data_IF_072138250296
#
_entry.id   IF_072138250296
#
_cell.length_a   1.000
_cell.length_b   1.000
_cell.length_c   1.000
_cell.angle_alpha   90.00
_cell.angle_beta   90.00
_cell.angle_gamma   90.00
#
_symmetry.space_group_name_H-M   'P 1'
#
loop_
_entity.id
_entity.type
_entity.pdbx_description
1 polymer ?
#
# COMPACT_ATOMS: atom_id res chain seq x y z
N UNK A 1 -9.86 -6.04 -28.98
CA UNK A 1 -9.84 -5.43 -27.83
C UNK A 1 -10.57 -4.46 -27.18
N UNK A 2 -11.74 -4.80 -26.60
CA UNK A 2 -12.46 -3.75 -26.23
C UNK A 2 -11.57 -2.48 -25.91
N UNK A 3 -12.57 -0.85 -26.37
CA UNK A 3 -12.08 0.76 -26.53
C UNK A 3 -12.25 0.94 -24.79
N UNK A 4 -11.95 0.26 -24.00
CA UNK A 4 -12.10 0.89 -22.67
C UNK A 4 -11.85 2.17 -22.51
N UNK A 5 -12.98 3.11 -22.35
CA UNK A 5 -13.48 4.23 -22.24
C UNK A 5 -13.13 4.59 -20.96
N UNK A 6 -12.18 5.80 -20.66
CA UNK A 6 -12.03 6.53 -19.43
C UNK A 6 -13.25 7.28 -19.39
N UNK A 7 -14.00 7.83 -18.21
CA UNK A 7 -14.61 9.00 -17.96
C UNK A 7 -13.99 9.73 -16.96
N UNK A 8 -13.05 10.54 -17.69
CA UNK A 8 -11.76 11.43 -16.58
C UNK A 8 -12.84 12.77 -16.43
N UNK A 9 -12.90 12.93 -15.09
CA UNK A 9 -12.86 14.61 -14.39
C UNK A 9 -12.70 15.67 -15.38
N UNK A 10 -13.66 16.57 -15.65
CA UNK A 10 -13.10 17.63 -16.24
C UNK A 10 -12.10 18.41 -15.79
N UNK A 11 -11.65 18.26 -14.63
CA UNK A 11 -10.31 18.86 -14.12
C UNK A 11 -9.01 18.28 -15.05
N UNK A 12 -9.38 17.03 -14.75
CA UNK A 12 -7.86 16.33 -15.33
C UNK A 12 -7.64 16.49 -16.83
N UNK A 13 -9.36 16.14 -17.09
CA UNK A 13 -9.09 16.13 -18.53
C UNK A 13 -8.56 17.68 -19.06
N UNK A 14 -9.00 18.75 -18.33
CA UNK A 14 -8.54 20.15 -18.48
C UNK A 14 -6.84 20.13 -18.60
N UNK A 15 -6.31 19.65 -17.86
CA UNK A 15 -4.59 19.50 -17.63
C UNK A 15 -4.42 19.08 -18.76
N UNK A 16 -4.83 17.64 -18.83
CA UNK A 16 -4.28 16.85 -19.73
C UNK A 16 -4.21 17.90 -21.31
N UNK A 17 -5.41 17.89 -21.53
CA UNK A 17 -5.74 18.94 -22.78
C UNK A 17 -4.62 19.91 -23.40
N UNK A 18 -4.90 20.63 -21.63
CA UNK A 18 -3.49 21.79 -22.20
C UNK A 18 -2.08 21.09 -22.04
N UNK A 19 -1.39 20.58 -21.33
CA UNK A 19 -0.09 19.82 -21.68
C UNK A 19 -0.36 19.46 -23.12
N UNK A 20 -0.92 18.37 -23.43
CA UNK A 20 -1.06 18.19 -24.89
C UNK A 20 -1.20 19.01 -25.73
N UNK A 21 -1.86 20.01 -25.80
CA UNK A 21 -2.32 21.98 -26.79
C UNK A 21 -0.43 21.98 -27.19
N UNK A 22 -0.10 22.05 -26.01
CA UNK A 22 1.80 22.57 -25.54
C UNK A 22 3.03 21.96 -26.50
N UNK A 23 2.62 20.50 -26.80
CA UNK A 23 3.18 19.55 -27.05
C UNK A 23 3.82 18.81 -26.42
N UNK A 24 3.33 18.74 -25.00
CA UNK A 24 3.88 17.72 -24.27
C UNK A 24 2.77 16.24 -24.09
N UNK A 25 3.33 15.35 -24.30
CA UNK A 25 2.54 13.96 -23.40
C UNK A 25 1.96 14.05 -21.95
N UNK A 26 1.47 13.85 -22.37
CA UNK A 26 -0.11 13.67 -20.58
C UNK A 26 -0.31 12.49 -20.44
N UNK A 27 -0.65 12.10 -19.62
CA UNK A 27 -2.11 10.93 -19.16
C UNK A 27 -2.45 10.94 -17.77
N UNK A 28 -3.47 10.12 -17.62
CA UNK A 28 -3.97 9.70 -16.06
C UNK A 28 -3.07 8.85 -15.56
N UNK A 29 -2.84 8.32 -14.67
CA UNK A 29 -1.70 7.04 -14.46
C UNK A 29 -1.99 6.74 -12.76
N UNK A 30 -1.53 5.04 -12.40
CA UNK A 30 -1.71 4.69 -11.65
C UNK A 30 -2.75 3.99 -11.10
N UNK A 31 -3.36 4.48 -9.64
CA UNK A 31 -4.66 3.80 -9.12
C UNK A 31 -6.00 4.52 -9.71
N UNK A 32 -5.71 5.74 -9.95
CA UNK A 32 -7.12 6.16 -11.08
C UNK A 32 -7.55 5.25 -11.75
N UNK A 33 -6.31 4.88 -13.26
CA UNK A 33 -6.63 4.63 -13.89
C UNK A 33 -7.21 2.79 -13.71
N UNK A 34 -6.29 2.00 -12.71
CA UNK A 34 -6.93 0.89 -12.73
C UNK A 34 -8.29 0.98 -11.68
N UNK A 35 -8.74 1.86 -11.25
CA UNK A 35 -10.27 1.98 -10.31
C UNK A 35 -10.86 2.04 -11.05
N UNK A 36 -10.74 2.89 -12.03
CA UNK A 36 -11.76 3.09 -13.27
C UNK A 36 -12.10 2.08 -14.18
N UNK A 37 -10.76 1.38 -14.50
CA UNK A 37 -10.81 0.26 -14.83
C UNK A 37 -11.98 -1.03 -14.32
N UNK A 38 -11.92 -1.15 -13.00
CA UNK A 38 -12.35 -1.95 -12.35
C UNK A 38 -13.99 -1.32 -11.59
N UNK A 39 -14.38 -0.43 -13.04
CA UNK A 39 -15.72 0.13 -12.19
C UNK A 39 -15.81 0.60 -10.54
N UNK A 40 -14.77 1.06 -10.20
CA UNK A 40 -14.34 1.80 -8.98
C UNK A 40 -14.48 3.09 -9.33
N UNK A 41 -14.76 4.17 -8.10
CA UNK A 41 -14.70 5.31 -8.49
C UNK A 41 -13.25 6.15 -7.81
N UNK A 42 -12.31 6.30 -8.36
CA UNK A 42 -10.90 6.71 -8.00
C UNK A 42 -10.98 8.07 -6.83
N UNK A 43 -10.44 7.70 -5.72
CA UNK A 43 -10.08 8.67 -4.60
C UNK A 43 -9.39 10.01 -5.26
N UNK A 44 -7.99 9.51 -5.93
CA UNK A 44 -7.35 10.61 -6.21
C UNK A 44 -7.00 10.22 -7.60
N UNK A 45 -6.33 11.44 -8.54
CA UNK A 45 -6.02 11.51 -9.69
C UNK A 45 -4.96 12.15 -10.00
N UNK A 46 -3.54 11.19 -10.13
CA UNK A 46 -2.58 11.63 -10.42
C UNK A 46 -2.22 11.38 -12.15
N UNK A 47 -1.49 12.79 -12.24
CA UNK A 47 -1.29 12.89 -14.12
C UNK A 47 0.44 13.04 -13.88
N UNK A 48 0.94 12.24 -15.43
CA UNK A 48 2.31 12.18 -15.65
C UNK A 48 2.48 12.81 -16.95
N UNK A 49 3.47 13.45 -17.16
CA UNK A 49 3.74 14.20 -18.49
C UNK A 49 5.18 14.30 -18.81
N UNK A 50 5.44 14.37 -19.94
CA UNK A 50 6.59 14.93 -20.46
C UNK A 50 6.87 16.05 -20.51
N UNK A 51 5.97 17.09 -19.50
CA UNK A 51 6.57 18.34 -19.57
C UNK A 51 7.58 18.52 -18.47
N UNK A 52 8.41 19.24 -18.49
CA UNK A 52 9.24 19.48 -16.95
C UNK A 52 8.62 20.66 -15.78
N UNK A 53 8.78 20.27 -14.95
CA UNK A 53 7.99 20.80 -13.94
C UNK A 53 8.15 22.30 -13.83
N UNK A 54 9.32 23.35 -14.06
CA UNK A 54 8.96 24.49 -15.02
C UNK A 54 7.93 24.54 -15.95
N UNK A 55 7.64 24.04 -17.00
CA UNK A 55 7.21 24.00 -18.09
C UNK A 55 5.94 23.87 -17.66
N UNK A 56 5.53 22.57 -16.94
CA UNK A 56 4.10 22.74 -16.50
C UNK A 56 3.85 23.84 -15.64
N UNK A 57 4.42 24.60 -14.54
CA UNK A 57 4.30 25.73 -14.11
C UNK A 57 3.81 27.01 -15.05
N UNK A 58 4.58 26.73 -15.56
CA UNK A 58 4.20 28.23 -16.69
C UNK A 58 2.85 27.96 -17.37
N UNK A 59 2.49 26.58 -17.24
CA UNK A 59 0.91 26.82 -18.33
C UNK A 59 -0.05 26.77 -17.30
N UNK A 60 -0.02 26.73 -16.07
CA UNK A 60 -1.19 27.21 -15.19
C UNK A 60 -0.82 28.10 -14.04
N UNK A 61 -2.28 29.21 -13.80
CA UNK A 61 -2.54 30.08 -13.26
C UNK A 61 -1.95 29.76 -12.01
N UNK A 62 -2.32 28.99 -11.06
CA UNK A 62 -1.74 28.10 -9.91
C UNK A 62 -1.03 27.04 -9.39
N UNK A 63 -0.16 27.13 -9.33
CA UNK A 63 0.64 25.48 -8.91
C UNK A 63 1.26 25.77 -7.46
N UNK A 64 1.33 24.85 -6.98
CA UNK A 64 2.44 24.74 -5.83
C UNK A 64 4.00 23.52 -6.09
N UNK A 65 4.59 23.75 -5.29
CA UNK A 65 6.29 23.08 -5.50
C UNK A 65 5.96 21.66 -4.17
N UNK A 66 4.98 21.13 -4.37
CA UNK A 66 4.55 19.52 -3.46
C UNK A 66 5.71 19.07 -3.85
N UNK A 67 6.58 18.63 -4.71
CA UNK A 67 7.60 17.97 -4.66
C UNK A 67 8.01 17.80 -5.79
N UNK A 68 8.58 19.14 -5.79
CA UNK A 68 10.04 19.65 -7.63
C UNK A 68 10.88 18.72 -7.55
N UNK A 69 11.63 18.47 -6.21
CA UNK A 69 12.55 17.91 -6.13
C UNK A 69 13.02 16.17 -7.09
N UNK A 70 11.38 15.75 -6.40
CA UNK A 70 10.74 14.86 -7.68
C UNK A 70 10.12 14.50 -8.87
N UNK A 71 9.90 15.97 -9.57
CA UNK A 71 9.08 16.26 -10.57
C UNK A 71 7.61 16.48 -10.24
N UNK A 72 7.16 16.44 -9.24
CA UNK A 72 5.83 16.60 -9.02
C UNK A 72 5.29 18.17 -8.82
N UNK A 73 4.95 18.71 -8.98
CA UNK A 73 3.96 20.34 -9.14
C UNK A 73 2.12 20.18 -8.71
N UNK A 74 1.22 20.61 -7.84
CA UNK A 74 0.08 20.91 -7.48
C UNK A 74 -0.65 21.55 -8.41
N UNK A 75 -1.32 21.59 -9.06
CA UNK A 75 -1.85 22.28 -10.16
C UNK A 75 -3.16 22.65 -9.18
N UNK A 76 -3.77 24.41 -9.00
CA UNK A 76 -5.04 24.23 -8.41
C UNK A 76 -5.88 24.66 -9.12
N UNK A 77 -7.11 23.85 -9.29
CA UNK A 77 -8.46 24.14 -9.97
C UNK A 77 -9.79 23.90 -9.32
N UNK A 78 -10.73 24.81 -9.51
CA UNK A 78 -11.85 24.86 -8.87
C UNK A 78 -11.48 24.33 -7.54
N UNK A 79 -10.48 24.96 -6.66
CA UNK A 79 -10.25 24.52 -5.23
C UNK A 79 -9.89 22.98 -4.78
N UNK A 80 -9.71 22.25 -5.90
CA UNK A 80 -8.92 21.16 -5.65
C UNK A 80 -7.34 21.18 -6.20
N UNK A 81 -6.35 20.23 -5.79
CA UNK A 81 -5.27 20.07 -6.32
C UNK A 81 -4.81 18.78 -6.78
N UNK A 82 -4.32 18.81 -7.89
CA UNK A 82 -4.13 17.90 -8.48
C UNK A 82 -2.60 17.41 -9.13
N UNK A 83 -2.15 16.35 -8.70
CA UNK A 83 -0.60 16.72 -8.68
C UNK A 83 -0.19 16.07 -10.27
N UNK A 84 0.73 16.64 -10.84
CA UNK A 84 1.25 16.32 -12.14
C UNK A 84 2.76 16.37 -11.78
N UNK A 85 3.34 15.03 -12.25
CA UNK A 85 4.33 14.35 -12.13
C UNK A 85 5.12 14.21 -13.40
N UNK A 86 6.19 14.91 -13.72
CA UNK A 86 7.44 14.71 -14.89
C UNK A 86 7.75 13.51 -15.04
N UNK A 87 7.97 12.92 -16.42
CA UNK A 87 8.22 11.39 -16.34
C UNK A 87 10.05 11.31 -16.22
N UNK A 88 9.85 10.47 -15.32
CA UNK A 88 11.44 10.64 -14.07
C UNK A 88 12.06 8.66 -14.54
N UNK A 89 13.41 8.63 -14.48
CA UNK A 89 14.01 7.65 -13.67
C UNK A 89 14.67 7.45 -12.38
N UNK A 90 14.09 6.65 -11.52
CA UNK A 90 14.75 6.43 -10.49
C UNK A 90 15.94 6.01 -10.69
N UNK A 91 17.29 7.02 -9.94
CA UNK A 91 18.62 6.60 -9.52
C UNK A 91 18.57 5.36 -8.35
N UNK A 92 19.76 5.37 -8.22
CA UNK A 92 20.19 4.40 -6.47
C UNK A 92 19.10 4.31 -5.76
N UNK A 93 18.83 3.49 -5.16
CA UNK A 93 18.38 4.02 -3.42
C UNK A 93 19.35 3.92 -2.52
N UNK A 94 19.36 4.53 -1.71
CA UNK A 94 20.44 4.24 -0.85
C UNK A 94 19.77 3.92 1.03
N UNK A 95 18.99 4.62 0.45
CA UNK A 95 17.92 4.29 2.25
C UNK A 95 16.54 3.28 2.09
N UNK A 96 16.65 2.44 1.18
CA UNK A 96 15.33 1.87 1.13
C UNK A 96 14.26 2.44 0.99
N UNK A 97 14.13 3.90 0.24
CA UNK A 97 13.28 5.00 -0.06
C UNK A 97 13.26 5.52 -1.28
N UNK A 98 14.28 6.33 -0.94
CA UNK A 98 14.62 7.72 -1.92
C UNK A 98 15.88 7.35 -2.82
N UNK A 99 15.09 7.40 -4.25
CA UNK A 99 16.44 7.90 -5.23
C UNK A 99 17.18 8.74 -4.59
N UNK A 100 18.38 8.60 -4.48
CA UNK A 100 19.74 9.65 -4.71
C UNK A 100 19.41 10.61 -5.54
N UNK A 101 19.29 10.39 -6.58
CA UNK A 101 19.21 11.57 -7.76
C UNK A 101 17.63 11.04 -8.74
N UNK A 102 16.95 11.58 -9.11
CA UNK A 102 15.93 11.60 -10.23
C UNK A 102 16.10 12.33 -11.57
N UNK A 103 16.76 11.72 -12.55
CA UNK A 103 16.58 11.97 -13.76
C UNK A 103 15.46 12.35 -14.55
N UNK A 104 15.20 13.16 -15.08
CA UNK A 104 13.72 13.35 -15.89
C UNK A 104 13.73 12.68 -17.29
N UNK A 105 13.07 12.34 -17.71
CA UNK A 105 13.04 11.83 -19.20
C UNK A 105 11.44 12.30 -19.56
N UNK A 106 11.63 12.04 -21.23
CA UNK A 106 10.26 12.57 -21.85
C UNK A 106 9.54 10.89 -22.64
N UNK A 107 10.19 9.74 -22.16
CA UNK A 107 10.04 8.40 -22.28
C UNK A 107 8.48 7.92 -20.73
N UNK A 108 7.51 7.82 -21.82
CA UNK A 108 6.30 7.11 -20.47
C UNK A 108 6.87 5.99 -20.13
N UNK A 109 7.48 5.01 -20.79
CA UNK A 109 7.55 3.68 -20.48
C UNK A 109 8.73 3.63 -19.63
N UNK A 110 9.93 4.32 -19.42
CA UNK A 110 10.95 4.81 -18.21
C UNK A 110 10.10 5.00 -16.87
N UNK A 111 8.99 5.74 -16.99
CA UNK A 111 8.15 6.37 -15.85
C UNK A 111 7.64 4.83 -15.45
N UNK A 112 7.24 4.48 -16.30
CA UNK A 112 5.89 3.33 -15.97
C UNK A 112 6.92 1.98 -15.24
N UNK A 113 8.10 2.03 -15.74
CA UNK A 113 9.08 1.02 -15.35
C UNK A 113 9.14 1.00 -14.04
N UNK A 114 9.42 2.37 -13.29
CA UNK A 114 9.87 2.73 -11.62
C UNK A 114 9.02 1.97 -10.82
N UNK A 115 7.42 1.65 -11.49
CA UNK A 115 5.97 1.80 -10.31
C UNK A 115 6.33 0.23 -9.97
N UNK A 116 5.77 0.37 -8.67
CA UNK A 116 5.52 -1.08 -7.73
C UNK A 116 4.69 -2.30 -8.71
N UNK A 117 4.10 -2.12 -9.46
CA UNK A 117 3.09 -3.18 -9.80
C UNK A 117 2.61 -2.94 -10.49
N UNK A 118 2.13 -4.08 -11.90
CA UNK A 118 1.45 -3.84 -13.16
C UNK A 118 0.52 -3.07 -13.38
N UNK A 119 -0.38 -3.37 -12.11
CA UNK A 119 -1.55 -3.08 -12.13
C UNK A 119 -1.81 -1.68 -12.12
N UNK A 120 -0.57 -1.06 -11.38
CA UNK A 120 -0.78 0.47 -11.12
C UNK A 120 0.43 0.87 -12.03
N UNK A 121 0.80 0.51 -12.96
CA UNK A 121 1.94 0.82 -14.33
C UNK A 121 1.13 1.27 -15.59
N UNK A 122 -0.46 1.34 -15.54
CA UNK A 122 -0.84 1.43 -16.49
C UNK A 122 -0.97 3.38 -16.57
N UNK A 123 -1.20 4.08 -17.89
CA UNK A 123 -1.56 5.27 -18.12
C UNK A 123 -2.91 5.48 -19.24
N UNK A 124 -3.46 6.35 -19.17
CA UNK A 124 -4.54 6.72 -19.94
C UNK A 124 -4.87 8.04 -20.51
N UNK A 125 -5.01 8.57 -21.52
CA UNK A 125 -5.73 9.68 -22.62
C UNK A 125 -6.63 9.27 -23.12
N UNK A 126 -7.51 10.24 -23.08
CA UNK A 126 -8.38 10.22 -24.30
C UNK A 126 -8.46 10.02 -26.01
N UNK A 127 -7.20 10.17 -26.45
CA UNK A 127 -6.29 10.73 -27.66
C UNK A 127 -5.52 9.24 -27.74
N UNK A 128 -5.19 8.59 -26.71
CA UNK A 128 -4.25 7.46 -26.81
C UNK A 128 -4.87 5.88 -26.45
N UNK A 129 -5.69 6.31 -25.60
CA UNK A 129 -6.96 5.33 -25.08
C UNK A 129 -5.69 4.45 -23.89
N UNK A 130 -5.82 3.42 -22.85
CA UNK A 130 -5.08 2.88 -22.27
C UNK A 130 -3.62 2.20 -22.85
N UNK A 131 -2.58 2.78 -22.23
CA UNK A 131 -1.35 2.36 -22.20
C UNK A 131 -0.81 1.21 -21.53
N UNK A 132 -0.94 0.39 -21.70
CA UNK A 132 0.04 -0.77 -20.98
C UNK A 132 0.55 -1.71 -21.29
N UNK A 133 2.17 -1.28 -20.90
CA UNK A 133 2.98 -2.06 -20.86
C UNK A 133 3.70 -2.95 -20.69
N UNK A 134 3.11 -2.97 -19.39
CA UNK A 134 3.68 -4.21 -18.62
C UNK A 134 2.83 -5.15 -18.49
N UNK A 135 1.47 -5.47 -19.01
CA UNK A 135 0.29 -6.25 -18.85
C UNK A 135 -0.62 -6.02 -17.91
N UNK A 136 -0.46 -4.80 -17.49
CA UNK A 136 -1.83 -4.53 -15.63
C UNK A 136 -3.12 -4.82 -16.31
N UNK A 137 -3.33 -4.80 -17.66
CA UNK A 137 -4.96 -5.22 -17.63
C UNK A 137 -5.02 -6.86 -17.57
N UNK A 138 -4.16 -7.13 -18.25
CA UNK A 138 -4.01 -8.68 -18.02
C UNK A 138 -4.06 -9.27 -16.70
N UNK A 139 -3.46 -8.52 -15.72
CA UNK A 139 -3.20 -8.58 -14.19
C UNK A 139 -4.52 -8.31 -13.60
N UNK A 140 -5.28 -7.47 -14.16
CA UNK A 140 -6.23 -6.90 -13.34
C UNK A 140 -7.25 -7.91 -13.79
N UNK A 141 -7.61 -8.95 -15.34
CA UNK A 141 -8.37 -10.07 -15.39
C UNK A 141 -8.06 -11.05 -14.45
N UNK A 142 -6.69 -11.80 -14.39
CA UNK A 142 -6.63 -13.05 -13.39
C UNK A 142 -6.87 -12.11 -12.34
N UNK A 143 -6.86 -11.64 -11.56
CA UNK A 143 -7.01 -10.70 -9.76
C UNK A 143 -5.64 -11.09 -9.44
N UNK A 144 -4.68 -10.16 -9.92
CA UNK A 144 -3.20 -10.48 -9.31
C UNK A 144 -2.47 -9.29 -9.17
N UNK A 145 -1.81 -9.71 -8.08
CA UNK A 145 -0.43 -8.43 -7.67
C UNK A 145 0.40 -9.34 -8.00
N UNK A 146 1.52 -8.27 -8.95
CA UNK A 146 2.60 -8.27 -9.99
C UNK A 146 3.60 -7.08 -9.77
N UNK A 147 4.80 -7.56 -9.60
CA UNK A 147 5.81 -6.29 -9.77
C UNK A 147 5.70 -5.95 -11.07
N UNK A 148 6.02 -4.70 -11.22
CA UNK A 148 6.97 -4.66 -12.55
C UNK A 148 8.40 -4.60 -12.81
N UNK A 149 8.61 -5.40 -13.77
CA UNK A 149 9.97 -6.37 -13.88
C UNK A 149 10.33 -7.48 -12.81
N UNK A 150 11.09 -7.11 -12.55
CA UNK A 150 11.40 -8.20 -11.45
C UNK A 150 11.69 -7.61 -9.95
N UNK A 151 10.93 -8.21 -9.24
CA UNK A 151 10.51 -8.21 -7.93
C UNK A 151 11.45 -7.98 -6.66
N UNK A 152 12.95 -8.66 -6.69
CA UNK A 152 13.86 -8.22 -5.92
C UNK A 152 14.19 -6.83 -6.30
N UNK A 153 14.22 -6.68 -7.43
CA UNK A 153 14.86 -5.02 -7.82
C UNK A 153 13.73 -4.15 -7.32
N UNK A 154 12.38 -3.88 -7.11
CA UNK A 154 11.32 -3.03 -6.82
C UNK A 154 11.38 -3.42 -5.93
N UNK A 155 11.50 -4.11 -4.35
CA UNK A 155 11.61 -4.10 -3.17
C UNK A 155 12.93 -3.40 -2.65
N UNK A 156 13.74 -4.00 -3.60
CA UNK A 156 15.16 -3.20 -2.95
C UNK A 156 15.19 -1.78 -3.05
N UNK A 157 14.17 -1.12 -4.05
CA UNK A 157 14.23 0.18 -4.42
C UNK A 157 13.59 0.57 -2.94
N UNK A 158 12.62 0.38 -2.74
CA UNK A 158 11.71 0.55 -1.89
C UNK A 158 10.87 -0.43 -1.01
N UNK A 159 11.31 -0.50 -0.13
CA UNK A 159 10.88 -2.07 0.77
C UNK A 159 9.27 -1.82 1.07
N UNK A 160 9.07 -0.04 1.37
CA UNK A 160 7.73 -0.32 1.95
C UNK A 160 6.33 -1.02 0.55
N UNK A 161 6.94 -1.41 -1.01
CA UNK A 161 6.43 -1.71 -1.98
C UNK A 161 5.54 -3.52 -1.04
N UNK A 162 6.62 -3.75 -0.62
CA UNK A 162 6.07 -5.60 0.22
C UNK A 162 5.13 -4.98 0.78
N UNK A 163 4.87 -4.50 1.52
CA UNK A 163 3.88 -4.27 2.56
C UNK A 163 2.33 -3.92 2.07
N UNK A 164 2.56 -2.88 0.74
CA UNK A 164 2.01 -2.10 0.02
C UNK A 164 1.20 -3.57 -0.87
N UNK A 165 1.74 -4.52 -1.55
CA UNK A 165 1.52 -5.76 -2.13
C UNK A 165 0.35 -6.42 -1.53
N UNK A 166 0.55 -6.53 0.12
CA UNK A 166 -0.31 -6.88 0.73
C UNK A 166 -1.42 -6.32 1.27
N UNK A 167 -1.49 -4.89 1.51
CA UNK A 167 -2.32 -4.19 1.26
C UNK A 167 -3.58 -4.34 -0.43
N UNK A 168 -2.71 -4.04 -1.14
CA UNK A 168 -3.59 -4.10 -2.62
C UNK A 168 -3.92 -5.85 -2.58
N UNK A 169 -3.14 -6.75 -2.30
CA UNK A 169 -4.19 -7.80 -2.22
C UNK A 169 -5.07 -7.99 -1.56
N UNK A 170 -5.42 -7.19 -0.55
CA UNK A 170 -6.31 -7.20 0.88
C UNK A 170 -7.76 -6.21 0.47
N UNK A 171 -7.01 -5.35 -0.42
CA UNK A 171 -8.31 -3.94 -1.04
C UNK A 171 -8.54 -4.58 -2.13
N UNK A 172 -7.96 -5.33 -2.80
CA UNK A 172 -8.93 -5.79 -4.64
C UNK A 172 -9.42 -7.02 -4.53
N UNK A 173 -9.16 -8.20 -3.25
CA UNK A 173 -9.33 -9.10 -3.00
C UNK A 173 -7.96 -9.86 -4.23
N UNK A 174 -7.24 -9.35 -4.57
CA UNK A 174 -6.28 -10.11 -5.29
C UNK A 174 -5.31 -11.13 -4.89
N UNK A 175 -4.64 -12.39 -5.92
CA UNK A 175 -3.88 -12.81 -5.44
C UNK A 175 -2.39 -12.41 -5.52
N UNK A 176 -1.32 -13.04 -4.39
CA UNK A 176 -0.58 -12.26 -5.09
C UNK A 176 0.25 -12.96 -5.87
N UNK A 177 1.28 -12.85 -6.96
CA UNK A 177 1.96 -13.68 -8.14
C UNK A 177 2.68 -14.11 -7.38
N UNK A 178 3.69 -15.75 -7.58
CA UNK A 178 4.63 -16.01 -6.89
C UNK A 178 5.89 -15.69 -6.48
N UNK A 179 6.37 -15.42 -7.77
CA UNK A 179 7.67 -14.54 -8.17
C UNK A 179 7.63 -13.56 -7.17
N UNK A 180 6.60 -12.54 -7.41
CA UNK A 180 6.62 -11.36 -5.78
C UNK A 180 6.26 -11.76 -4.62
N UNK A 181 5.79 -12.86 -4.34
CA UNK A 181 5.84 -13.43 -2.88
C UNK A 181 7.11 -13.95 -2.25
N UNK A 182 7.95 -14.54 -3.25
CA UNK A 182 9.43 -15.31 -3.15
C UNK A 182 10.07 -13.24 -2.96
N UNK A 183 10.35 -12.93 -3.61
CA UNK A 183 10.74 -11.17 -3.08
C UNK A 183 10.37 -10.46 -2.32
N UNK A 184 9.08 -10.88 -1.90
CA UNK A 184 8.50 -10.23 -0.60
C UNK A 184 9.58 -10.62 0.74
N UNK A 185 9.31 -12.64 0.97
CA UNK A 185 9.52 -13.28 1.45
C UNK A 185 11.41 -13.39 2.17
N UNK A 186 12.01 -12.73 1.27
CA UNK A 186 13.62 -12.77 0.89
C UNK A 186 13.92 -11.20 1.64
N UNK A 187 12.91 -10.30 0.75
CA UNK A 187 13.30 -8.59 1.18
C UNK A 187 12.15 -7.94 2.26
N UNK A 188 11.65 -8.85 3.17
CA UNK A 188 10.91 -8.42 4.42
C UNK A 188 11.57 -8.10 5.08
N UNK A 189 12.60 -8.26 5.89
CA UNK A 189 13.62 -8.24 7.01
C UNK A 189 14.18 -6.23 6.04
N UNK A 190 14.54 -5.64 4.96
CA UNK A 190 15.19 -4.76 4.60
C UNK A 190 13.83 -3.72 5.00
N UNK A 191 12.31 -3.77 5.54
CA UNK A 191 11.53 -2.99 6.58
C UNK A 191 11.88 -2.41 7.34
N UNK A 192 12.58 -3.33 8.02
CA UNK A 192 13.35 -2.40 9.01
C UNK A 192 13.94 -1.12 9.52
N UNK A 193 14.15 -0.76 8.15
CA UNK A 193 14.62 0.55 7.61
C UNK A 193 13.75 1.70 7.06
N UNK A 194 12.38 1.21 7.13
CA UNK A 194 11.02 1.79 6.73
C UNK A 194 10.42 2.93 7.90
N UNK A 195 9.95 4.44 7.78
CA UNK A 195 9.79 5.00 9.19
C UNK A 195 8.37 4.05 9.35
N UNK A 196 8.29 4.24 10.36
CA UNK A 196 7.05 3.79 11.29
C UNK A 196 5.80 4.36 11.05
N UNK A 197 5.59 5.58 10.73
CA UNK A 197 4.76 6.23 9.63
C UNK A 197 4.26 5.54 8.78
N UNK A 198 4.99 5.22 7.83
CA UNK A 198 4.68 4.94 6.38
C UNK A 198 4.47 3.69 6.63
N UNK A 199 4.90 2.70 7.40
CA UNK A 199 4.15 0.88 7.97
C UNK A 199 3.05 1.51 8.44
N UNK A 200 2.82 2.44 9.60
CA UNK A 200 1.03 2.49 9.60
C UNK A 200 -0.05 2.72 8.99
N UNK A 201 0.44 3.92 7.81
CA UNK A 201 -0.16 3.94 7.22
C UNK A 201 -0.86 2.59 6.23
N UNK A 202 0.22 1.80 5.92
CA UNK A 202 -0.26 0.93 5.12
C UNK A 202 -1.18 -0.23 6.09
N UNK A 203 -0.67 -0.51 6.95
CA UNK A 203 -1.16 -1.34 8.04
C UNK A 203 -2.29 -1.10 8.18
N UNK A 204 -3.00 0.50 8.72
CA UNK A 204 -4.07 0.39 8.39
C UNK A 204 -5.29 0.55 7.55
N UNK A 205 -4.73 0.61 5.93
CA UNK A 205 -5.24 0.30 5.22
C UNK A 205 -5.77 -1.02 4.92
N UNK A 206 -4.38 -1.97 5.09
CA UNK A 206 -5.25 -3.59 5.29
C UNK A 206 -5.77 -3.60 5.82
N UNK A 207 -5.60 -3.64 7.24
CA UNK A 207 -6.70 -3.68 8.19
C UNK A 207 -8.64 -3.63 8.17
N UNK A 208 -8.03 -2.09 7.66
CA UNK A 208 -9.42 -1.53 6.84
C UNK A 208 -9.80 -1.86 5.78
N UNK A 209 -9.88 -2.82 4.93
CA UNK A 209 -9.90 -3.78 3.60
C UNK A 209 -11.21 -4.62 4.23
N UNK A 210 -11.55 -5.34 3.45
CA UNK A 210 -12.97 -6.27 2.79
C UNK A 210 -11.85 -7.75 3.59
N UNK A 211 -10.62 -7.40 2.93
CA UNK A 211 -10.19 -8.74 3.49
C UNK A 211 -8.94 -8.59 4.72
N UNK A 212 -9.05 -8.13 6.18
CA UNK A 212 -8.12 -8.40 7.09
C UNK A 212 -7.34 -9.21 7.50
N UNK A 213 -8.21 -10.77 6.81
CA UNK A 213 -6.83 -11.14 7.25
C UNK A 213 -6.13 -12.27 6.59
N UNK A 214 -5.65 -11.16 5.41
CA UNK A 214 -4.49 -11.03 4.77
C UNK A 214 -3.56 -10.64 5.43
N UNK A 215 -3.36 -10.19 7.04
CA UNK A 215 -2.53 -10.37 7.74
C UNK A 215 -1.40 -11.55 8.13
N UNK A 216 -2.31 -12.87 7.74
CA UNK A 216 -1.67 -14.20 7.85
C UNK A 216 -0.57 -14.44 6.54
N UNK A 217 -1.21 -14.11 5.45
CA UNK A 217 -0.24 -13.75 4.58
C UNK A 217 1.17 -13.00 4.94
N UNK A 218 0.79 -11.80 5.81
CA UNK A 218 1.88 -10.86 5.89
C UNK A 218 3.00 -11.53 6.87
N UNK A 219 2.63 -12.54 7.53
CA UNK A 219 2.95 -13.41 9.17
C UNK A 219 3.60 -14.48 8.01
N UNK A 220 3.11 -14.99 7.02
CA UNK A 220 3.90 -16.35 6.52
C UNK A 220 4.85 -15.88 5.73
N UNK A 221 5.04 -14.60 5.27
CA UNK A 221 6.10 -13.94 4.40
C UNK A 221 7.49 -13.02 5.13
N UNK A 222 7.11 -13.50 6.42
CA UNK A 222 7.73 -12.64 7.55
C UNK A 222 7.93 -11.36 7.36
N UNK A 223 6.73 -10.93 7.35
CA UNK A 223 6.47 -8.93 7.15
C UNK A 223 6.35 -8.80 8.55
N UNK A 224 5.32 -9.73 9.28
CA UNK A 224 4.77 -8.96 10.71
C UNK A 224 5.89 -9.23 11.25
N UNK A 225 6.73 -9.64 11.39
CA UNK A 225 7.93 -10.20 12.39
C UNK A 225 8.59 -8.84 12.54
N UNK A 226 8.69 -7.82 11.06
CA UNK A 226 10.06 -6.62 11.43
C UNK A 226 9.09 -5.44 12.10
N UNK A 227 7.72 -5.34 12.23
CA UNK A 227 6.80 -4.19 12.59
C UNK A 227 6.36 -4.90 13.79
N UNK A 228 5.49 -5.69 14.01
CA UNK A 228 4.52 -6.48 14.72
C UNK A 228 5.03 -7.74 15.19
N UNK A 229 6.08 -7.70 15.92
CA UNK A 229 6.69 -9.43 16.21
C UNK A 229 5.77 -10.13 17.25
N UNK A 230 4.75 -8.85 18.09
CA UNK A 230 3.42 -9.72 18.86
C UNK A 230 2.77 -10.20 17.88
N UNK A 231 2.47 -10.29 16.88
CA UNK A 231 1.54 -11.24 16.26
C UNK A 231 1.87 -12.56 15.87
N UNK A 232 3.27 -12.24 15.49
CA UNK A 232 3.84 -13.50 15.37
C UNK A 232 3.98 -14.71 16.61
N UNK A 233 3.93 -13.49 17.51
CA UNK A 233 4.12 -14.09 18.88
C UNK A 233 2.64 -15.08 18.99
N UNK A 234 1.33 -14.11 18.54
CA UNK A 234 0.22 -14.92 19.04
C UNK A 234 -0.04 -16.17 18.19
N UNK A 235 0.62 -15.71 16.49
CA UNK A 235 0.56 -16.65 15.77
C UNK A 235 1.00 -18.20 16.57
N UNK A 236 2.20 -18.15 16.97
CA UNK A 236 2.62 -19.35 17.42
C UNK A 236 1.86 -20.04 18.79
N UNK A 237 1.27 -19.27 19.44
CA UNK A 237 0.62 -19.92 20.40
C UNK A 237 -0.53 -20.27 20.68
N UNK A 238 -0.30 -21.63 20.96
CA UNK A 238 -1.82 -22.51 21.22
C UNK A 238 -2.41 -21.96 21.98
N UNK A 239 -3.90 -22.37 21.96
CA UNK A 239 -4.51 -22.06 23.08
C UNK A 239 -5.51 -23.19 24.10
N UNK A 240 -4.60 -24.56 23.75
CA UNK A 240 -5.14 -25.69 24.85
C UNK A 240 -6.45 -25.82 25.52
N UNK A 241 -7.46 -25.16 25.11
CA UNK A 241 -8.58 -25.26 26.00
C UNK A 241 -9.74 -25.81 25.09
N UNK A 242 -10.37 -26.56 25.70
CA UNK A 242 -11.87 -27.25 25.37
C UNK A 242 -13.05 -26.55 24.16
N UNK A 243 -12.50 -25.06 24.29
CA UNK A 243 -13.31 -24.32 23.49
C UNK A 243 -12.92 -23.13 22.48
N UNK A 244 -11.25 -23.63 22.12
CA UNK A 244 -10.62 -22.94 21.41
C UNK A 244 -10.02 -23.91 20.64
N UNK A 245 -10.42 -24.20 18.87
CA UNK A 245 -9.76 -25.00 17.75
C UNK A 245 -8.49 -24.16 17.47
N UNK A 246 -8.37 -22.61 17.62
CA UNK A 246 -7.45 -21.78 16.92
C UNK A 246 -5.89 -21.63 18.15
N UNK A 247 -4.65 -20.97 17.29
CA UNK A 247 -3.95 -20.05 17.66
C UNK A 247 -5.05 -18.94 18.50
N UNK A 248 -3.71 -18.36 19.33
CA UNK A 248 -4.25 -16.96 19.41
C UNK A 248 -4.62 -16.24 18.20
N UNK A 249 -3.40 -16.03 17.63
CA UNK A 249 -3.20 -14.88 16.08
C UNK A 249 -4.60 -15.64 15.41
N UNK A 250 -4.99 -16.62 15.20
CA UNK A 250 -6.19 -17.25 13.89
C UNK A 250 -7.40 -16.49 14.91
N UNK A 251 -7.36 -16.54 16.11
CA UNK A 251 -8.72 -16.17 17.02
C UNK A 251 -8.51 -14.63 16.50
N UNK A 252 -7.27 -13.81 16.95
CA UNK A 252 -7.85 -12.68 16.71
C UNK A 252 -8.07 -12.34 14.69
N UNK A 253 -7.53 -13.14 14.24
CA UNK A 253 -7.78 -13.39 12.59
C UNK A 253 -9.35 -13.07 12.83
N UNK A 254 -9.84 -14.07 13.58
CA UNK A 254 -11.49 -14.44 13.24
C UNK A 254 -11.97 -12.96 13.59
N UNK A 255 -12.01 -12.88 15.19
CA UNK A 255 -11.90 -11.41 15.31
C UNK A 255 -11.98 -10.28 14.92
N UNK A 256 -10.96 -9.91 13.97
CA UNK A 256 -11.15 -8.72 13.23
C UNK A 256 -12.38 -9.00 11.77
N UNK A 257 -12.11 -10.01 11.52
CA UNK A 257 -13.15 -10.80 10.04
C UNK A 257 -15.04 -10.34 10.71
N UNK A 258 -15.14 -10.51 12.20
CA UNK A 258 -16.46 -10.21 12.84
C UNK A 258 -16.90 -9.26 13.12
N UNK A 259 -15.57 -7.96 13.16
CA UNK A 259 -16.27 -6.62 13.38
C UNK A 259 -16.52 -5.68 12.03
N UNK A 260 -17.40 -4.23 12.18
CA UNK A 260 -17.30 -3.33 11.34
C UNK A 260 -16.14 -3.26 10.76
N UNK A 261 -15.91 -2.98 10.10
CA UNK A 261 -14.54 -1.91 9.01
C UNK A 261 -14.47 -0.69 9.76
N UNK A 262 -13.98 -0.71 10.95
CA UNK A 262 -13.41 0.30 11.28
C UNK A 262 -12.24 0.44 11.51
N UNK A 263 -11.35 1.74 11.74
CA UNK A 263 -9.95 1.59 12.38
C UNK A 263 -9.72 1.31 13.51
N UNK A 264 -10.55 1.92 14.66
CA UNK A 264 -10.28 1.72 16.27
C UNK A 264 -10.37 0.15 16.46
N UNK A 265 -11.89 -0.46 16.03
CA UNK A 265 -12.41 -1.98 16.19
C UNK A 265 -11.27 -2.55 15.61
N UNK A 266 -11.22 -2.39 14.44
CA UNK A 266 -10.13 -3.32 14.04
C UNK A 266 -8.33 -3.69 14.57
N UNK A 267 -8.00 -2.37 15.04
CA UNK A 267 -7.09 -2.44 16.04
C UNK A 267 -7.18 -3.21 17.00
N UNK A 268 -8.35 -2.72 18.06
CA UNK A 268 -8.35 -3.17 19.30
C UNK A 268 -8.80 -4.61 18.69
N UNK A 269 -9.13 -5.02 17.72
CA UNK A 269 -9.30 -6.99 17.79
C UNK A 269 -7.80 -7.74 17.08
N UNK A 270 -6.95 -6.50 16.80
CA UNK A 270 -5.71 -7.12 16.25
C UNK A 270 -4.85 -7.30 17.90
N UNK A 271 -4.96 -6.62 18.88
CA UNK A 271 -4.39 -6.18 19.95
C UNK A 271 -4.76 -6.68 20.71
N UNK A 272 -6.01 -7.49 21.27
CA UNK A 272 -6.70 -7.66 22.56
C UNK A 272 -6.28 -8.49 23.44
N UNK A 273 -5.67 -9.64 22.81
CA UNK A 273 -5.45 -10.84 22.75
C UNK A 273 -3.21 -11.07 22.88
N UNK A 274 -2.40 -9.69 23.18
CA UNK A 274 -1.27 -9.58 22.49
C UNK A 274 -0.81 -10.02 23.66
N UNK A 275 -1.66 -10.11 24.82
CA UNK A 275 -0.98 -10.64 26.66
C UNK A 275 -1.32 -11.71 26.55
N UNK A 276 -2.10 -13.08 25.87
CA UNK A 276 -1.43 -14.06 25.82
C UNK A 276 -0.68 -15.05 25.84
N UNK A 277 0.45 -15.11 25.06
CA UNK A 277 1.67 -15.05 25.21
C UNK A 277 2.42 -15.62 25.76
N UNK A 278 2.40 -13.68 27.01
CA UNK A 278 3.38 -13.83 28.30
C UNK A 278 2.75 -14.43 29.29
N UNK A 279 1.56 -15.24 29.16
CA UNK A 279 0.46 -15.05 30.69
C UNK A 279 -0.22 -16.85 30.46
N UNK A 280 0.37 -17.23 29.46
CA UNK A 280 0.12 -18.80 29.56
C UNK A 280 0.85 -20.03 30.77
N UNK A 281 -0.21 -19.96 31.43
CA UNK A 281 0.27 -21.55 32.10
C UNK A 281 -1.03 -22.21 31.86
N UNK A 282 0.30 -23.70 31.93
CA UNK A 282 -0.52 -25.37 31.87
C UNK A 282 -1.22 -25.33 33.38
N UNK A 283 -1.85 -26.43 33.49
CA UNK A 283 -2.37 -27.10 34.29
C UNK A 283 -2.27 -28.63 34.50
N UNK A 284 -2.48 -29.36 35.58
CA UNK A 284 -1.98 -30.68 35.58
C UNK A 284 -3.00 -31.97 34.50
N UNK A 285 -3.84 -31.13 33.86
CA UNK A 285 -4.49 -31.51 33.06
C UNK A 285 -4.48 -31.34 31.72
N UNK A 286 -2.86 -30.42 31.58
CA UNK A 286 -3.26 -29.73 30.30
C UNK A 286 -3.73 -29.36 29.56
N UNK A 287 -4.48 -28.03 30.68
CA UNK A 287 -5.09 -27.10 30.00
C UNK A 287 -4.60 -25.87 29.92
N UNK A 288 -4.71 -24.66 28.97
CA UNK A 288 -4.44 -23.46 29.14
C UNK A 288 -4.97 -22.70 29.91
N UNK A 289 -4.53 -21.63 30.77
CA UNK A 289 -5.10 -20.82 31.16
C UNK A 289 -4.53 -19.05 31.12
N UNK A 290 -4.67 -18.07 30.77
CA UNK A 290 -4.35 -16.82 30.61
C UNK A 290 -4.71 -15.81 31.53
N UNK A 291 -4.76 -15.96 32.47
CA UNK A 291 -4.76 -15.09 33.88
C UNK A 291 -3.99 -13.68 33.48
N UNK A 292 -5.05 -12.36 34.04
CA UNK A 292 -4.31 -11.13 33.77
C UNK A 292 -4.00 -10.91 32.54
N UNK A 293 -4.16 -11.77 30.91
CA UNK A 293 -3.94 -11.20 29.96
C UNK A 293 -4.20 -9.78 29.87
N UNK A 294 -5.61 -9.54 29.94
CA UNK A 294 -6.26 -8.66 29.23
C UNK A 294 -5.18 -7.35 29.90
N UNK A 295 -4.81 -6.81 31.06
CA UNK A 295 -3.64 -6.02 32.05
C UNK A 295 -2.28 -6.19 30.80
N UNK A 296 -2.40 -7.09 30.85
CA UNK A 296 -0.89 -7.75 29.94
C UNK A 296 -1.27 -6.81 28.41
N UNK A 297 -2.21 -7.34 27.67
CA UNK A 297 -2.43 -6.86 26.16
C UNK A 297 -2.84 -5.49 25.96
N UNK A 298 -3.11 -4.72 27.57
CA UNK A 298 -3.01 -3.45 27.24
C UNK A 298 -1.99 -2.84 27.45
N UNK A 299 -1.21 -3.07 28.08
CA UNK A 299 0.46 -2.52 28.49
C UNK A 299 0.83 -2.72 26.92
N UNK A 300 1.06 -3.72 26.08
CA UNK A 300 1.54 -4.38 24.99
C UNK A 300 0.97 -3.37 24.00
N UNK A 301 -0.19 -2.92 24.10
CA UNK A 301 -1.17 -2.17 22.98
C UNK A 301 -0.46 -0.93 22.82
N UNK A 302 -0.54 -0.17 23.60
CA UNK A 302 -0.09 1.29 24.25
C UNK A 302 1.08 1.30 23.66
N UNK A 303 2.30 0.16 23.69
CA UNK A 303 3.74 0.33 23.32
C UNK A 303 3.66 0.34 21.75
N UNK A 304 3.24 -0.94 21.29
CA UNK A 304 2.93 -0.80 19.67
C UNK A 304 2.39 0.01 18.97
N UNK A 305 1.42 0.49 19.47
CA UNK A 305 0.60 1.81 18.84
C UNK A 305 1.34 3.07 18.79
N UNK A 306 2.63 3.10 19.82
CA UNK A 306 3.49 4.17 19.98
C UNK A 306 4.62 4.25 19.09
N UNK A 307 5.28 2.33 18.94
CA UNK A 307 6.21 2.22 18.49
C UNK A 307 5.29 2.68 16.68
N UNK A 308 4.51 2.54 16.86
CA UNK A 308 4.00 2.64 15.28
C UNK A 308 3.72 4.35 15.18
N UNK A 309 3.96 4.74 15.96
CA UNK A 309 3.53 6.71 15.56
C UNK A 309 2.43 6.87 15.43
N UNK A 310 1.01 6.06 16.12
CA UNK A 310 -0.54 6.14 16.19
C UNK A 310 -0.48 7.59 16.86
N UNK A 311 -1.33 8.04 16.99
CA UNK A 311 -2.22 9.81 17.17
C UNK A 311 -2.12 8.97 19.09
N UNK A 312 -2.44 10.48 19.59
CA UNK A 312 -3.14 9.94 21.17
C UNK A 312 -4.24 9.92 20.91
N UNK A 313 -5.41 10.59 19.90
CA UNK A 313 -6.90 10.01 20.36
C UNK A 313 -6.80 7.82 19.69
N UNK A 314 -5.86 7.44 19.01
CA UNK A 314 -6.24 6.34 18.76
C UNK A 314 -5.90 5.69 20.19
N UNK A 315 -4.76 6.20 20.79
CA UNK A 315 -4.50 5.52 21.92
C UNK A 315 -4.90 5.12 23.09
N UNK A 316 -6.16 6.32 23.41
CA UNK A 316 -7.05 6.32 24.42
C UNK A 316 -8.75 5.17 24.17
N UNK A 317 -8.68 5.40 22.81
CA UNK A 317 -9.96 4.62 22.14
C UNK A 317 -10.03 3.42 22.40
#
# INVERSE_FOLDING_TARGET
MDNFNIKLPDDVQFIIHTLQSHGFEAYAVGGCVRDSILGREPGDWDITTSAMPEETKALFDKTFDTGIEHGTITVLLNHEGYEVTTYRIDGKYEDSRHPKEVTFTRNLKEDLLRRDFTINAMAYNDKDGIVDIFGGMQDLEKHMIRCVGNARERFSEDALRILRGVRFAAQLGFEIDEETKEGMKLLAPTLENISAERIQVELVKMLTSDRPELIRTAYELGITKIFLPEFDRMMETEQETLHHMYTVGEHTIHAMMNVRNDKILRLTMLLHDTGKPEYKTMDEDGVAHFKMHALGSECIAKEVLRRLKFDNDTLHK
#
